data_IF_743302727034
#
_entry.id   IF_743302727034
#
_cell.length_a   1.000
_cell.length_b   1.000
_cell.length_c   1.000
_cell.angle_alpha   90.00
_cell.angle_beta   90.00
_cell.angle_gamma   90.00
#
_symmetry.space_group_name_H-M   'P 1'
#
loop_
_entity.id
_entity.type
_entity.pdbx_description
1 polymer ?
#
# COMPACT_ATOMS: atom_id res chain seq x y z
N UNK A 1 -17.08 -0.93 19.77
CA UNK A 1 -15.57 -0.52 20.00
C UNK A 1 -14.74 -1.81 18.21
N UNK A 2 -14.06 -0.76 17.69
CA UNK A 2 -13.66 -1.38 16.52
C UNK A 2 -12.71 -2.68 17.02
N UNK A 3 -12.21 -3.72 15.95
CA UNK A 3 -11.22 -4.33 16.27
C UNK A 3 -10.19 -4.12 15.06
N UNK A 4 -8.69 -4.09 15.36
CA UNK A 4 -7.92 -3.66 14.13
C UNK A 4 -7.80 -5.40 13.63
N UNK A 5 -7.83 -5.00 12.42
CA UNK A 5 -7.22 -6.45 12.11
C UNK A 5 -5.33 -6.44 11.63
N UNK A 6 -5.58 -7.34 11.29
CA UNK A 6 -3.71 -7.80 11.05
C UNK A 6 -4.04 -7.62 9.79
N UNK A 7 -3.39 -6.68 8.95
CA UNK A 7 -2.98 -6.62 7.27
C UNK A 7 -1.69 -7.15 6.87
N UNK A 8 -1.61 -8.36 6.24
CA UNK A 8 0.03 -8.03 5.56
C UNK A 8 -0.32 -7.95 4.12
N UNK A 9 1.09 -7.33 3.88
CA UNK A 9 1.16 -7.10 2.69
C UNK A 9 2.97 -7.26 1.72
N UNK A 10 2.58 -7.24 0.34
CA UNK A 10 3.73 -7.33 -0.35
C UNK A 10 4.40 -6.24 -0.85
N UNK A 11 5.68 -5.83 -0.67
CA UNK A 11 6.28 -4.49 -1.02
C UNK A 11 7.93 -5.05 -0.64
N UNK A 12 8.00 -4.41 -2.19
CA UNK A 12 9.53 -4.54 -2.74
C UNK A 12 10.62 -3.68 -1.56
N UNK A 13 11.49 -4.19 -1.37
CA UNK A 13 12.72 -3.47 0.01
C UNK A 13 12.92 -2.25 -0.37
N UNK A 14 13.17 -1.80 -2.12
CA UNK A 14 13.37 -1.10 -2.55
C UNK A 14 12.19 0.17 -2.24
N UNK A 15 11.55 -0.08 -2.52
CA UNK A 15 10.12 0.43 -2.81
C UNK A 15 9.31 1.18 -1.16
N UNK A 16 9.43 0.16 -0.40
CA UNK A 16 9.74 0.52 1.21
C UNK A 16 10.68 1.00 1.79
N UNK A 17 11.75 1.37 0.77
CA UNK A 17 13.23 2.27 1.87
C UNK A 17 12.75 3.74 1.29
N UNK A 18 12.46 4.03 -0.06
CA UNK A 18 12.01 5.39 -0.53
C UNK A 18 10.82 5.68 -0.23
N UNK A 19 10.00 4.97 0.22
CA UNK A 19 8.59 5.21 0.93
C UNK A 19 9.15 6.09 2.15
N UNK A 20 9.40 5.39 3.26
CA UNK A 20 10.29 5.92 4.40
C UNK A 20 11.18 6.64 4.53
N UNK A 21 11.48 6.72 3.07
CA UNK A 21 12.72 8.07 3.37
C UNK A 21 11.98 9.04 2.65
N UNK A 22 11.09 9.02 1.90
CA UNK A 22 9.77 10.19 1.78
C UNK A 22 9.31 10.73 2.55
N UNK A 23 8.86 9.86 3.39
CA UNK A 23 7.65 10.43 4.78
C UNK A 23 8.72 11.49 5.96
N UNK A 24 10.23 10.53 5.80
CA UNK A 24 11.00 11.24 6.67
C UNK A 24 11.13 12.40 6.46
N UNK A 25 11.32 12.95 5.10
CA UNK A 25 11.87 14.04 4.50
C UNK A 25 10.45 15.34 5.14
N UNK A 26 9.05 14.21 4.53
CA UNK A 26 8.16 15.07 5.07
C UNK A 26 7.46 15.45 6.29
N UNK A 27 7.91 14.50 6.83
CA UNK A 27 7.27 14.63 8.76
C UNK A 27 8.20 14.28 9.69
N UNK A 28 9.43 14.57 8.96
CA UNK A 28 10.52 14.63 10.37
C UNK A 28 11.10 13.54 10.69
N UNK A 29 11.13 13.33 11.68
CA UNK A 29 11.46 11.74 12.64
C UNK A 29 10.55 10.55 11.96
N UNK A 30 10.96 9.62 11.24
CA UNK A 30 10.01 8.67 11.09
C UNK A 30 9.73 7.79 11.72
N UNK A 31 8.84 7.24 12.57
CA UNK A 31 9.09 5.72 13.11
C UNK A 31 8.07 4.73 12.07
N UNK A 32 8.21 3.10 12.26
CA UNK A 32 7.95 2.56 11.74
C UNK A 32 6.48 3.06 11.67
N UNK A 33 5.48 3.23 12.46
CA UNK A 33 4.57 3.84 12.43
C UNK A 33 3.75 4.66 11.32
N UNK A 34 4.77 5.76 10.57
CA UNK A 34 4.26 6.23 9.81
C UNK A 34 3.88 5.40 8.64
N UNK A 35 4.52 4.48 8.21
CA UNK A 35 4.41 3.76 6.96
C UNK A 35 3.10 3.58 7.07
N UNK A 36 2.66 2.83 7.94
CA UNK A 36 1.59 1.73 8.27
C UNK A 36 0.21 3.08 8.30
N UNK A 37 0.50 4.54 9.16
CA UNK A 37 -0.23 5.55 8.75
C UNK A 37 -0.97 6.15 7.31
N UNK A 38 0.48 6.21 6.84
CA UNK A 38 -0.15 6.56 5.24
C UNK A 38 -0.89 5.51 4.80
N UNK A 39 -0.64 4.60 4.55
CA UNK A 39 -1.80 3.28 3.70
C UNK A 39 -2.90 3.20 4.54
N UNK A 40 -2.59 3.40 5.50
CA UNK A 40 -4.30 3.75 6.29
C UNK A 40 -5.80 4.89 5.89
N UNK A 41 -4.80 5.85 5.23
CA UNK A 41 -5.16 7.04 4.94
C UNK A 41 -5.32 6.77 3.78
N UNK A 42 -4.38 6.11 2.92
CA UNK A 42 -4.92 6.02 1.34
C UNK A 42 -6.38 5.10 0.92
N UNK A 43 -6.19 3.94 2.04
CA UNK A 43 -7.43 3.31 1.88
C UNK A 43 -8.49 3.81 2.66
N UNK A 44 -8.46 5.05 3.48
CA UNK A 44 -9.36 5.69 3.93
C UNK A 44 -10.36 6.59 2.78
N UNK A 45 -9.28 7.30 2.27
CA UNK A 45 -9.19 8.52 0.83
C UNK A 45 -10.37 7.29 -0.29
N UNK A 46 -9.73 6.10 -0.54
CA UNK A 46 -10.32 5.34 -1.51
C UNK A 46 -11.94 5.14 -1.51
N UNK A 47 -11.85 4.67 0.12
CA UNK A 47 -13.31 4.59 0.73
C UNK A 47 -14.45 5.77 0.42
N UNK A 48 -13.73 6.58 0.51
CA UNK A 48 -14.82 7.83 0.07
C UNK A 48 -14.97 8.63 -0.87
N UNK A 49 -14.10 7.65 -1.86
CA UNK A 49 -14.47 8.16 -3.39
C UNK A 49 -15.29 7.37 -3.87
N UNK A 50 -16.23 7.63 -4.97
CA UNK A 50 -17.29 7.50 -5.33
C UNK A 50 -17.13 6.21 -6.34
N UNK A 51 -17.61 5.52 -6.42
CA UNK A 51 -17.17 4.54 -7.78
C UNK A 51 -17.14 4.72 -9.24
N UNK A 52 -17.73 6.06 -9.50
CA UNK A 52 -17.72 6.06 -10.31
C UNK A 52 -16.58 7.32 -10.73
N UNK A 53 -16.02 8.13 -9.74
CA UNK A 53 -14.32 8.61 -10.04
C UNK A 53 -13.20 7.89 -9.74
N UNK A 54 -13.73 6.44 -9.59
CA UNK A 54 -12.11 5.53 -9.92
C UNK A 54 -12.17 5.20 -11.48
N UNK A 55 -10.73 5.39 -11.77
CA UNK A 55 -10.46 5.48 -13.33
C UNK A 55 -9.96 3.75 -13.50
N UNK A 56 -10.63 3.97 -14.81
CA UNK A 56 -9.94 2.11 -15.46
C UNK A 56 -8.69 2.30 -15.37
N UNK A 57 -7.81 3.39 -15.73
CA UNK A 57 -6.46 2.85 -15.29
C UNK A 57 -6.20 2.97 -13.83
N UNK A 58 -6.25 3.10 -13.46
CA UNK A 58 -6.59 2.47 -11.60
C UNK A 58 -6.62 1.22 -11.41
N UNK A 59 -7.67 0.93 -11.78
CA UNK A 59 -8.36 -0.38 -11.48
C UNK A 59 -7.45 -1.93 -12.29
N UNK A 60 -6.89 -1.31 -13.69
CA UNK A 60 -5.84 -2.21 -14.83
C UNK A 60 -4.50 -2.20 -13.47
N UNK A 61 -4.70 -0.71 -13.30
CA UNK A 61 -2.69 -1.08 -12.57
C UNK A 61 -3.16 -1.89 -11.07
N UNK A 62 -4.25 -1.73 -10.94
CA UNK A 62 -4.41 -2.74 -9.23
C UNK A 62 -4.10 -4.05 -9.82
N UNK A 63 -5.18 -4.69 -10.75
CA UNK A 63 -4.92 -5.58 -11.57
C UNK A 63 -3.51 -6.70 -11.61
N UNK A 64 -3.30 -5.62 -12.36
CA UNK A 64 -1.66 -5.84 -12.87
C UNK A 64 -0.33 -6.06 -11.57
N UNK A 65 -1.01 -5.30 -10.79
CA UNK A 65 -0.16 -5.49 -9.17
C UNK A 65 -0.37 -6.89 -8.67
N UNK A 66 -1.72 -6.87 -8.81
CA UNK A 66 -1.82 -8.50 -8.10
C UNK A 66 -1.39 -9.48 -8.34
N UNK A 67 -1.74 -9.32 -10.22
CA UNK A 67 -1.10 -10.45 -10.96
C UNK A 67 0.57 -10.70 -10.48
N UNK A 68 1.30 -9.81 -10.76
CA UNK A 68 2.79 -9.60 -10.05
C UNK A 68 3.08 -10.05 -8.87
N UNK A 69 2.37 -9.78 -7.75
CA UNK A 69 2.04 -10.20 -6.35
C UNK A 69 2.36 -11.79 -6.11
N UNK A 70 1.39 -12.08 -6.76
CA UNK A 70 0.70 -13.86 -6.99
C UNK A 70 2.26 -14.52 -7.66
N UNK A 71 2.48 -13.81 -8.47
CA UNK A 71 3.86 -14.83 -9.12
C UNK A 71 5.07 -14.68 -8.85
N UNK A 72 5.38 -13.57 -7.79
CA UNK A 72 6.42 -13.78 -7.02
C UNK A 72 6.04 -14.37 -5.45
N UNK A 73 4.87 -14.29 -5.12
CA UNK A 73 4.82 -15.15 -4.00
C UNK A 73 4.60 -16.74 -4.42
N UNK A 74 4.64 -17.18 -5.69
CA UNK A 74 4.40 -18.46 -6.08
C UNK A 74 6.15 -19.10 -6.13
N UNK A 75 7.05 -17.63 -6.54
CA UNK A 75 8.56 -18.35 -6.62
C UNK A 75 9.24 -18.68 -5.24
N UNK A 76 9.03 -17.77 -4.55
CA UNK A 76 9.11 -17.93 -2.94
C UNK A 76 8.60 -18.86 -2.19
N UNK A 77 7.86 -20.08 -2.59
CA UNK A 77 7.74 -21.20 -2.27
C UNK A 77 8.24 -22.44 -2.88
N UNK A 78 8.82 -21.91 -3.94
CA UNK A 78 9.62 -23.13 -4.29
C UNK A 78 10.79 -23.54 -3.39
#
# INVERSE_FOLDING_TARGET
MNKMNLFNFYLDDEDKAKAVDKLDRLCGNTSKGKLAAFLRIQIKKFNLTPDEKITRELIEAIDAEYVMCKNRSKRSSM
#
